data_IF_068623552466
#
_entry.id   IF_068623552466
#
_cell.length_a   1.000
_cell.length_b   1.000
_cell.length_c   1.000
_cell.angle_alpha   90.00
_cell.angle_beta   90.00
_cell.angle_gamma   90.00
#
_symmetry.space_group_name_H-M   'P 1'
#
loop_
_entity.id
_entity.type
_entity.pdbx_description
1 polymer ?
#
# COMPACT_ATOMS: atom_id res chain seq x y z
N UNK A 1 -4.34 12.66 9.80
CA UNK A 1 -3.31 11.88 8.94
C UNK A 1 -3.94 10.18 9.56
N UNK A 2 -3.77 9.52 8.33
CA UNK A 2 -4.06 8.07 8.72
C UNK A 2 -3.04 7.52 9.39
N UNK A 3 -3.28 6.76 10.15
CA UNK A 3 -2.56 5.83 10.77
C UNK A 3 -2.03 4.66 10.28
N UNK A 4 -0.56 4.82 10.29
CA UNK A 4 0.46 3.35 9.81
C UNK A 4 0.24 2.47 10.32
N UNK A 5 -0.41 1.04 9.79
CA UNK A 5 -1.03 -0.04 10.52
C UNK A 5 -0.89 -0.95 9.64
N UNK A 6 -1.45 -2.45 9.64
CA UNK A 6 -1.68 -3.56 8.98
C UNK A 6 -2.67 -3.26 8.34
N UNK A 7 -2.96 -3.30 6.46
CA UNK A 7 -4.67 -3.17 6.49
C UNK A 7 -4.07 -1.78 5.65
N UNK A 8 -3.25 -0.53 6.08
CA UNK A 8 -3.20 0.79 5.69
C UNK A 8 -3.27 0.90 4.40
N UNK A 9 -4.12 1.55 3.40
CA UNK A 9 -3.73 1.40 1.90
C UNK A 9 -2.82 2.54 1.68
N UNK A 10 -2.10 2.51 0.73
CA UNK A 10 -0.59 4.16 1.11
C UNK A 10 -0.96 4.23 -0.59
N UNK A 11 0.12 5.13 -0.81
CA UNK A 11 0.49 5.75 -2.40
C UNK A 11 2.27 5.42 -2.18
N UNK A 12 2.77 5.10 -2.93
CA UNK A 12 4.30 4.90 -3.01
C UNK A 12 4.68 6.37 -3.65
N UNK A 13 5.73 7.50 -2.84
CA UNK A 13 6.27 8.40 -2.94
C UNK A 13 7.79 8.47 -3.81
N UNK A 14 8.16 7.11 -4.57
CA UNK A 14 9.51 7.59 -4.72
C UNK A 14 9.34 6.15 -5.13
N UNK A 15 10.59 6.54 -6.54
CA UNK A 15 11.22 5.52 -7.20
C UNK A 15 10.59 4.81 -8.63
N UNK A 16 10.29 4.03 -8.87
CA UNK A 16 9.71 3.81 -10.41
C UNK A 16 8.04 3.14 -9.64
N UNK A 17 7.87 3.22 -8.31
CA UNK A 17 6.67 2.61 -8.18
C UNK A 17 5.82 4.13 -7.60
N UNK A 18 6.75 5.12 -8.02
CA UNK A 18 6.04 6.57 -7.18
C UNK A 18 4.11 6.64 -7.83
N UNK A 19 3.51 7.41 -7.44
CA UNK A 19 2.39 7.56 -7.43
C UNK A 19 1.10 5.61 -7.50
N UNK A 20 1.86 5.02 -7.37
CA UNK A 20 1.53 3.26 -7.49
C UNK A 20 1.03 2.72 -5.71
N UNK A 21 -0.02 2.79 -5.77
CA UNK A 21 -0.72 1.78 -4.42
C UNK A 21 -0.57 0.83 -4.04
N UNK A 22 -0.04 0.99 -2.69
CA UNK A 22 0.00 -0.10 -1.95
C UNK A 22 -0.66 -0.79 -0.60
N UNK A 23 -0.58 -1.96 -0.23
CA UNK A 23 -1.07 -2.61 1.31
C UNK A 23 -0.01 -2.03 2.22
N UNK A 24 -0.09 -1.64 3.39
CA UNK A 24 1.21 -2.23 4.28
C UNK A 24 0.25 -3.84 5.10
N UNK A 25 1.18 -4.57 5.06
CA UNK A 25 0.70 -5.82 5.18
C UNK A 25 2.35 -6.37 6.57
N UNK A 26 2.74 -6.06 7.25
CA UNK A 26 3.39 -5.85 8.38
C UNK A 26 4.37 -4.10 9.25
N UNK A 27 4.38 -4.15 9.87
CA UNK A 27 5.35 -2.65 10.38
C UNK A 27 6.58 -3.91 10.93
N UNK A 28 7.76 -3.66 10.19
CA UNK A 28 9.22 -3.85 11.20
C UNK A 28 9.40 -3.01 11.74
N UNK A 29 9.14 -1.95 12.09
CA UNK A 29 9.67 -1.29 13.22
C UNK A 29 9.05 0.37 12.69
N UNK A 30 9.89 1.28 13.86
CA UNK A 30 9.51 2.53 13.62
C UNK A 30 9.81 3.47 12.62
N UNK A 31 10.30 3.20 12.07
CA UNK A 31 10.80 3.35 10.48
C UNK A 31 10.49 2.65 9.33
N UNK A 32 10.07 1.36 9.40
CA UNK A 32 10.15 0.42 8.16
C UNK A 32 8.70 -0.48 7.91
N UNK A 33 8.05 -0.17 7.24
CA UNK A 33 7.26 -0.93 7.11
C UNK A 33 7.39 -2.16 5.90
N UNK A 34 6.61 -3.33 6.02
CA UNK A 34 6.32 -4.58 4.75
C UNK A 34 5.14 -4.15 3.92
N UNK A 35 5.48 -3.82 2.96
CA UNK A 35 4.47 -3.43 1.86
C UNK A 35 4.00 -4.50 0.60
N UNK A 36 2.62 -4.47 0.27
CA UNK A 36 2.55 -5.40 -1.39
C UNK A 36 1.20 -4.66 -2.09
N UNK A 37 1.18 -4.29 -3.63
CA UNK A 37 0.47 -3.83 -3.92
C UNK A 37 -0.85 -4.10 -3.85
N UNK A 38 -1.11 -5.71 -4.70
CA UNK A 38 -0.07 -6.74 -4.94
C UNK A 38 0.21 -6.06 -6.36
N UNK A 39 1.50 -7.24 -6.76
CA UNK A 39 2.20 -6.80 -7.71
C UNK A 39 1.04 -6.58 -8.79
N UNK A 40 0.37 -7.41 -8.92
CA UNK A 40 -0.43 -8.12 -10.08
C UNK A 40 -1.86 -7.29 -10.59
N UNK A 41 -2.26 -6.40 -9.66
CA UNK A 41 -2.93 -5.28 -9.20
C UNK A 41 -2.55 -4.03 -9.53
N UNK A 42 -1.26 -3.58 -8.97
CA UNK A 42 -0.84 -1.91 -8.61
C UNK A 42 0.74 -2.12 -9.40
N UNK A 43 1.35 -3.12 -9.64
CA UNK A 43 2.76 -3.25 -10.14
C UNK A 43 4.03 -3.07 -8.73
N UNK A 44 3.37 -3.12 -7.81
CA UNK A 44 4.31 -2.44 -6.40
C UNK A 44 4.95 -4.00 -6.02
N UNK A 45 5.56 -3.83 -6.22
CA UNK A 45 6.07 -5.63 -5.29
C UNK A 45 6.36 -5.44 -3.89
N UNK A 46 6.25 -6.65 -3.78
CA UNK A 46 6.31 -6.92 -1.98
C UNK A 46 8.05 -6.51 -1.87
N UNK A 47 7.81 -5.39 -0.70
CA UNK A 47 9.27 -5.39 -0.44
C UNK A 47 9.29 -4.38 1.23
N UNK A 48 10.19 -4.19 1.56
CA UNK A 48 10.21 -3.06 2.75
C UNK A 48 10.50 -1.87 2.49
N UNK A 49 9.89 -0.90 3.10
CA UNK A 49 9.79 0.62 2.84
C UNK A 49 10.16 1.34 3.87
N UNK A 50 10.55 2.23 3.60
CA UNK A 50 10.94 3.43 4.72
C UNK A 50 9.28 3.94 4.53
N UNK A 51 8.53 4.43 6.18
CA UNK A 51 7.31 4.99 5.93
C UNK A 51 7.76 6.86 5.35
N UNK A 52 8.50 7.03 5.38
CA UNK A 52 8.55 8.80 4.40
C UNK A 52 8.86 8.61 3.30
N UNK A 53 8.40 7.53 2.77
CA UNK A 53 8.56 6.93 1.05
C UNK A 53 7.31 6.72 0.67
N UNK A 54 5.99 6.25 1.51
CA UNK A 54 4.64 6.06 1.48
C UNK A 54 3.99 7.48 2.32
N UNK A 55 2.94 7.34 1.55
CA UNK A 55 1.56 8.19 2.21
C UNK A 55 0.35 7.42 2.35
N UNK A 56 -0.13 7.13 3.56
CA UNK A 56 -1.15 6.60 4.35
C UNK A 56 -2.50 7.75 3.45
N UNK A 57 -3.49 6.75 3.09
CA UNK A 57 -4.49 7.25 2.56
C UNK A 57 -5.76 6.55 3.65
N UNK A 58 -6.80 7.52 3.47
CA UNK A 58 -7.82 7.06 4.33
C UNK A 58 -9.15 5.75 4.25
N UNK A 59 -8.05 4.88 3.37
CA UNK A 59 -8.70 3.00 2.85
C UNK A 59 -7.68 2.37 4.00
N UNK A 60 -8.64 1.27 4.58
CA UNK A 60 -8.03 0.34 5.39
C UNK A 60 -9.10 -0.79 4.68
N UNK A 61 -8.10 -2.03 4.85
CA UNK A 61 -8.89 -3.37 4.48
C UNK A 61 -8.59 -4.22 5.75
N UNK A 62 -9.21 -5.35 5.91
CA UNK A 62 -9.11 -6.10 7.05
C UNK A 62 -8.05 -7.62 6.92
N UNK A 63 -6.99 -7.73 7.35
CA UNK A 63 -6.14 -8.65 6.83
C UNK A 63 -5.33 -8.96 7.98
N UNK A 64 -4.86 -9.69 8.14
CA UNK A 64 -3.53 -10.57 9.66
C UNK A 64 -2.29 -10.16 9.16
N UNK A 65 -1.70 -9.53 9.72
CA UNK A 65 0.34 -9.84 9.60
C UNK A 65 0.57 -10.49 9.28
N UNK A 66 1.40 -9.54 8.00
CA UNK A 66 2.04 -10.90 6.61
C UNK A 66 1.47 -11.31 6.12
N UNK A 67 0.27 -10.76 5.77
CA UNK A 67 -1.01 -11.55 4.90
C UNK A 67 -0.02 -11.96 3.68
N UNK A 68 -0.22 -12.98 2.81
CA UNK A 68 0.00 -12.83 1.62
C UNK A 68 -0.53 -12.25 0.33
N UNK A 69 0.05 -12.23 -0.96
CA UNK A 69 -0.45 -11.58 -2.03
C UNK A 69 -1.75 -11.99 -1.70
N UNK A 70 -2.16 -13.09 -2.21
CA UNK A 70 -3.61 -13.83 -2.72
C UNK A 70 -4.12 -13.22 -1.09
N UNK A 71 -3.70 -12.99 -0.13
CA UNK A 71 -5.21 -13.00 0.85
C UNK A 71 -5.35 -11.26 0.84
N UNK A 72 -3.88 -10.54 0.35
CA UNK A 72 -4.36 -8.87 0.26
C UNK A 72 -5.66 -9.28 -0.99
N UNK A 73 -5.38 -9.62 -1.91
CA UNK A 73 -6.16 -9.19 -3.46
C UNK A 73 -7.19 -9.87 -3.02
N UNK A 74 -8.03 -11.26 -2.51
CA UNK A 74 -9.36 -11.38 -1.27
C UNK A 74 -9.88 -10.53 -0.53
N UNK A 75 -8.87 -9.82 0.22
CA UNK A 75 -9.79 -8.81 0.80
C UNK A 75 -9.86 -7.47 0.01
N UNK A 76 -9.07 -6.83 -0.57
CA UNK A 76 -9.25 -5.83 -1.64
C UNK A 76 -10.62 -5.90 -2.60
N UNK A 77 -11.02 -7.18 -3.22
CA UNK A 77 -12.02 -7.66 -3.48
C UNK A 77 -12.93 -7.44 -2.75
N UNK A 78 -12.99 -8.41 -1.64
CA UNK A 78 -14.45 -8.60 -0.53
C UNK A 78 -14.38 -6.54 -0.34
N UNK A 79 -13.78 -5.54 -0.13
CA UNK A 79 -14.19 -4.22 -0.19
C UNK A 79 -14.35 -3.38 -0.86
N UNK A 80 -14.04 -4.06 -2.16
CA UNK A 80 -14.90 -3.44 -3.87
C UNK A 80 -13.30 -2.78 -3.55
N UNK A 81 -12.19 -2.70 -3.55
CA UNK A 81 -11.18 -1.59 -3.23
C UNK A 81 -10.31 -2.33 -4.72
N UNK A 82 -10.88 -3.39 -5.52
CA UNK A 82 -9.67 -3.67 -6.56
C UNK A 82 -9.62 -2.41 -7.51
N UNK A 83 -10.45 -1.79 -8.15
CA UNK A 83 -10.17 -0.38 -9.24
C UNK A 83 -10.02 0.57 -8.73
N UNK A 84 -9.80 0.71 -7.44
CA UNK A 84 -9.05 2.09 -6.22
C UNK A 84 -8.28 1.90 -6.07
N UNK A 85 -7.31 0.77 -6.47
CA UNK A 85 -5.78 0.02 -6.18
C UNK A 85 -5.10 0.44 -7.43
N UNK A 86 -5.91 0.32 -8.85
CA UNK A 86 -5.28 0.05 -9.84
C UNK A 86 -5.19 1.56 -10.03
N UNK A 87 -5.80 2.42 -9.79
CA UNK A 87 -5.72 3.95 -10.47
C UNK A 87 -4.27 4.50 -10.07
N UNK A 88 -3.55 5.52 -10.78
CA UNK A 88 -2.38 5.71 -10.01
C UNK A 88 -2.32 7.23 -9.76
N UNK A 89 -1.96 7.74 -8.32
CA UNK A 89 -1.99 8.73 -8.16
C UNK A 89 -1.13 9.53 -8.45
N UNK A 90 -1.46 10.76 -9.25
CA UNK A 90 -0.22 11.74 -9.76
C UNK A 90 0.34 12.46 -8.23
N UNK A 91 1.59 12.19 -8.23
CA UNK A 91 2.21 13.24 -6.95
C UNK A 91 2.32 14.56 -7.62
N UNK A 92 1.78 15.33 -5.96
CA UNK A 92 1.46 16.73 -6.52
C UNK A 92 2.52 17.79 -7.23
N UNK A 93 2.99 18.42 -8.21
CA UNK A 93 4.00 18.84 -8.87
C UNK A 93 4.61 19.36 -7.17
N UNK A 94 6.06 19.15 -7.22
CA UNK A 94 6.86 19.62 -6.43
C UNK A 94 6.87 21.35 -6.96
N UNK A 95 6.03 22.59 -6.50
CA UNK A 95 6.67 23.47 -6.71
C UNK A 95 7.68 24.16 -6.30
#
# INVERSE_FOLDING_TARGET
MPPIEVGRICVKLRGREAGRKCVIVDIIDASFVLVTGPKSLTGVKRRRVNISHIEPLDKKVEISKGASDEEVVRALEEAGLVEFMKEKVKPAPLV
#
